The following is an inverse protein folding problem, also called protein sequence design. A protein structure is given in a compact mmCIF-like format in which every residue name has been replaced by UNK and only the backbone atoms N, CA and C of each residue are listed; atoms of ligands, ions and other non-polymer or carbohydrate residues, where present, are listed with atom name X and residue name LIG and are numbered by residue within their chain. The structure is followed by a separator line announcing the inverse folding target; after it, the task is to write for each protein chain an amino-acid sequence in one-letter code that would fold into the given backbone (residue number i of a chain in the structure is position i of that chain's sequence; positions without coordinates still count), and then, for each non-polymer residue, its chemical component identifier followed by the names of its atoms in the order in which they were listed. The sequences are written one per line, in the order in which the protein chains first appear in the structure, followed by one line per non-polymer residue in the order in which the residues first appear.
data_IF_502454088869
#
_entry.id   IF_502454088869
#
_cell.length_a   1.000
_cell.length_b   1.000
_cell.length_c   1.000
_cell.angle_alpha   90.00
_cell.angle_beta   90.00
_cell.angle_gamma   90.00
#
_symmetry.space_group_name_H-M   'P 1'
#
loop_
_entity.id
_entity.type
_entity.pdbx_description
1 polymer ?
#
# COMPACT_ATOMS: atom_id res chain seq x y z
N UNK A 1 -41.84 29.17 3.69
CA UNK A 1 -40.69 29.96 3.42
C UNK A 1 -39.35 29.05 4.50
N UNK A 2 -38.37 28.89 3.87
CA UNK A 2 -37.09 28.99 4.87
C UNK A 2 -36.94 28.38 5.87
N UNK A 3 -36.50 27.30 6.23
CA UNK A 3 -34.60 26.52 6.24
C UNK A 3 -34.20 27.33 7.60
N UNK A 4 -33.52 26.87 8.84
CA UNK A 4 -32.30 25.71 8.35
C UNK A 4 -31.88 24.51 9.31
N UNK A 5 -32.13 23.48 9.12
CA UNK A 5 -31.69 22.49 10.40
C UNK A 5 -29.86 22.91 10.38
N UNK A 6 -29.75 23.62 11.86
CA UNK A 6 -27.98 23.55 12.31
C UNK A 6 -27.90 22.30 12.70
N UNK A 7 -26.90 22.06 11.12
CA UNK A 7 -26.17 20.76 11.54
C UNK A 7 -24.26 20.70 11.64
N UNK A 8 -24.75 20.50 13.53
CA UNK A 8 -23.23 20.77 13.84
C UNK A 8 -21.96 19.62 12.54
N UNK A 9 -21.47 20.22 12.22
CA UNK A 9 -20.54 19.93 11.50
C UNK A 9 -18.84 19.69 12.34
N UNK A 10 -19.05 18.21 13.11
CA UNK A 10 -18.21 17.33 13.15
C UNK A 10 -16.80 17.28 12.38
N UNK A 11 -16.28 18.33 12.89
CA UNK A 11 -14.91 18.71 11.94
C UNK A 11 -13.79 17.13 11.96
N UNK A 12 -14.18 16.61 10.86
CA UNK A 12 -13.14 15.12 10.46
C UNK A 12 -12.03 15.82 9.91
N UNK A 13 -11.21 16.12 10.85
CA UNK A 13 -9.45 16.77 10.44
C UNK A 13 -8.92 15.52 9.42
N UNK A 14 -9.37 15.86 8.12
CA UNK A 14 -8.60 15.32 6.81
C UNK A 14 -6.92 15.39 7.51
N UNK A 15 -6.88 14.11 8.25
CA UNK A 15 -5.08 13.85 8.37
C UNK A 15 -5.03 13.51 6.32
N UNK A 16 -4.74 14.40 5.98
CA UNK A 16 -3.80 14.33 4.59
C UNK A 16 -2.66 13.53 4.57
N UNK A 17 -2.91 12.76 4.97
CA UNK A 17 -1.64 11.20 4.76
C UNK A 17 -0.99 11.79 3.27
N UNK A 18 -0.08 11.98 3.07
CA UNK A 18 0.48 12.20 2.47
C UNK A 18 0.51 11.29 1.30
N UNK A 19 -0.15 11.52 0.18
CA UNK A 19 -0.88 11.15 -0.94
C UNK A 19 0.45 10.29 -1.35
N UNK A 20 1.46 9.75 -1.25
CA UNK A 20 2.17 8.79 -1.73
C UNK A 20 1.12 7.44 -2.73
N UNK A 21 1.13 7.63 -3.97
CA UNK A 21 -0.01 6.69 -4.86
C UNK A 21 0.08 5.05 -4.10
N UNK A 22 -1.13 5.19 -3.33
CA UNK A 22 -1.56 4.02 -3.50
C UNK A 22 -2.06 2.79 -3.69
N UNK A 23 -1.48 2.07 -4.30
CA UNK A 23 -2.59 0.95 -5.21
C UNK A 23 -3.11 -0.03 -4.24
N UNK A 24 -4.74 0.09 -4.54
CA UNK A 24 -5.34 -1.24 -3.64
C UNK A 24 -5.65 -2.03 -4.12
N UNK A 25 -5.44 -3.65 -3.86
CA UNK A 25 -5.51 -4.84 -3.71
C UNK A 25 -7.00 -5.68 -3.53
N UNK A 26 -7.58 -6.32 -4.35
CA UNK A 26 -9.20 -6.52 -4.15
C UNK A 26 -9.40 -8.23 -4.55
N UNK A 27 -10.13 -8.61 -4.04
CA UNK A 27 -10.19 -10.38 -4.48
C UNK A 27 -11.20 -10.14 -5.28
N UNK A 28 -11.49 -11.47 -5.45
CA UNK A 28 -12.51 -11.92 -7.07
C UNK A 28 -14.02 -11.41 -6.06
N UNK A 29 -14.27 -10.98 -4.87
CA UNK A 29 -15.66 -10.68 -4.06
C UNK A 29 -15.68 -9.35 -4.09
N UNK A 30 -14.76 -8.47 -4.78
CA UNK A 30 -14.71 -6.67 -4.33
C UNK A 30 -14.10 -6.44 -3.25
N UNK A 31 -14.04 -7.40 -2.41
CA UNK A 31 -13.38 -7.19 -1.02
C UNK A 31 -11.98 -6.78 -1.18
N UNK A 32 -11.46 -5.55 -0.22
CA UNK A 32 -9.94 -5.22 0.07
C UNK A 32 -9.28 -6.57 0.61
N UNK A 33 -8.18 -6.53 -0.02
CA UNK A 33 -7.36 -7.79 0.49
C UNK A 33 -6.04 -7.20 0.94
N UNK A 34 -6.00 -5.63 0.51
CA UNK A 34 -4.81 -5.27 1.39
C UNK A 34 -4.10 -4.10 0.37
N UNK A 35 -3.45 -3.46 0.89
CA UNK A 35 -2.61 -2.01 -0.47
C UNK A 35 -1.21 -2.56 -0.55
N UNK A 36 -0.32 -1.85 -1.99
CA UNK A 36 0.69 -1.42 -1.99
C UNK A 36 0.86 -0.73 -2.44
N UNK A 37 2.23 0.56 -1.34
CA UNK A 37 2.53 1.87 -1.52
C UNK A 37 4.14 1.82 -2.11
N UNK A 38 4.63 2.76 -2.33
CA UNK A 38 5.89 2.56 -2.65
C UNK A 38 6.57 3.33 -0.76
N UNK A 39 7.68 2.10 -0.47
CA UNK A 39 8.19 2.47 0.56
C UNK A 39 10.34 3.18 0.24
N UNK A 40 9.83 3.96 0.01
CA UNK A 40 11.47 4.50 -0.44
C UNK A 40 11.57 4.16 -2.01
N UNK A 41 13.00 4.41 -2.43
CA UNK A 41 13.31 4.09 -3.78
C UNK A 41 13.66 2.69 -3.76
N UNK A 42 12.98 2.21 -5.23
CA UNK A 42 12.86 0.76 -6.21
C UNK A 42 12.12 -0.22 -4.67
N UNK A 43 11.42 0.45 -3.93
CA UNK A 43 10.49 0.09 -2.98
C UNK A 43 9.06 -0.25 -2.69
N UNK A 44 8.47 -1.17 -2.67
CA UNK A 44 7.20 -1.05 -2.49
C UNK A 44 6.70 -2.03 -1.45
N UNK A 45 5.73 -1.81 -0.38
CA UNK A 45 5.17 -2.25 0.70
C UNK A 45 4.27 -3.08 0.74
N UNK A 46 3.99 -4.14 0.62
CA UNK A 46 2.33 -4.39 1.11
C UNK A 46 1.64 -4.92 2.35
N UNK A 47 0.84 -4.22 1.98
CA UNK A 47 0.09 -4.43 3.81
C UNK A 47 -1.53 -5.28 3.18
N UNK A 48 -1.62 -5.81 4.25
CA UNK A 48 -3.27 -6.33 4.61
C UNK A 48 -4.11 -5.30 4.70
N UNK A 49 -5.39 -5.78 4.67
CA UNK A 49 -6.30 -5.01 5.08
C UNK A 49 -6.80 -4.66 6.18
N UNK A 50 -5.95 -4.89 7.13
CA UNK A 50 -5.63 -3.95 8.33
C UNK A 50 -4.73 -3.34 8.43
N UNK A 51 -3.91 -3.25 7.74
CA UNK A 51 -3.07 -2.16 7.16
C UNK A 51 -1.64 -2.96 7.96
N UNK A 52 -1.43 -4.23 8.25
CA UNK A 52 -0.19 -4.42 8.89
C UNK A 52 0.73 -4.97 7.37
N UNK A 53 1.82 -4.91 7.73
CA UNK A 53 2.67 -4.98 6.80
C UNK A 53 3.39 -6.19 6.05
N UNK A 54 2.47 -7.50 5.07
CA UNK A 54 2.96 -8.39 4.80
C UNK A 54 4.66 -9.02 4.32
N UNK A 55 4.91 -8.31 3.42
CA UNK A 55 6.39 -8.11 3.37
C UNK A 55 6.41 -6.94 2.13
N UNK A 56 7.93 -6.79 2.16
CA UNK A 56 8.17 -5.33 1.46
C UNK A 56 9.14 -6.14 0.00
N UNK A 57 8.81 -5.86 -1.11
CA UNK A 57 10.09 -5.88 -2.18
C UNK A 57 10.57 -4.27 -2.55
N UNK A 58 12.23 -4.85 -3.06
CA UNK A 58 12.83 -4.08 -3.53
C UNK A 58 13.46 -4.19 -4.70
N UNK A 59 13.77 -3.49 -5.83
CA UNK A 59 14.01 -4.05 -6.74
C UNK A 59 15.20 -3.38 -7.56
N UNK A 60 16.39 -3.07 -7.53
CA UNK A 60 17.32 -2.74 -8.32
C UNK A 60 17.87 -3.50 -9.09
N UNK A 61 18.30 -2.84 -10.45
CA UNK A 61 20.09 -3.60 -11.27
C UNK A 61 19.02 -5.15 -11.93
N UNK A 62 17.56 -5.33 -11.93
CA UNK A 62 16.87 -6.27 -12.61
C UNK A 62 17.05 -7.51 -11.25
N UNK A 63 17.26 -7.27 -10.09
CA UNK A 63 16.97 -7.84 -9.25
C UNK A 63 15.90 -7.30 -8.00
N UNK A 64 15.11 -8.62 -7.80
CA UNK A 64 14.02 -7.92 -6.93
C UNK A 64 14.29 -9.18 -5.67
N UNK A 65 14.41 -8.05 -4.64
CA UNK A 65 14.35 -9.02 -2.80
C UNK A 65 13.15 -9.01 -2.27
N UNK A 66 12.41 -9.99 -2.07
CA UNK A 66 11.38 -9.86 -1.00
C UNK A 66 11.84 -10.22 0.45
N UNK A 67 10.82 -9.24 1.35
CA UNK A 67 11.62 -8.82 2.71
C UNK A 67 10.36 -9.44 3.35
N UNK A 68 10.81 -10.47 4.36
CA UNK A 68 9.13 -10.30 5.48
C UNK A 68 8.81 -9.01 6.20
N UNK A 69 7.54 -9.28 7.03
CA UNK A 69 7.43 -8.09 7.65
C UNK A 69 8.44 -7.52 8.96
N UNK A 70 8.92 -8.15 9.21
CA UNK A 70 9.94 -8.22 10.08
C UNK A 70 11.30 -7.28 9.51
N UNK A 71 11.73 -7.45 7.91
CA UNK A 71 12.39 -6.95 7.02
C UNK A 71 13.37 -7.80 7.24
N UNK A 72 13.67 -9.48 7.47
CA UNK A 72 14.66 -10.23 6.67
C UNK A 72 14.42 -10.91 5.22
N UNK A 73 15.48 -11.13 4.89
CA UNK A 73 15.33 -11.45 3.43
C UNK A 73 14.80 -12.39 3.57
N UNK A 74 13.32 -12.88 2.28
CA UNK A 74 12.92 -14.39 2.70
C UNK A 74 13.37 -14.75 1.36
N UNK A 75 13.50 -13.98 -0.34
CA UNK A 75 13.48 -14.59 -1.51
C UNK A 75 14.40 -13.66 -2.16
N UNK A 76 15.07 -13.79 -3.41
CA UNK A 76 15.84 -13.08 -4.46
C UNK A 76 15.48 -13.50 -5.84
N UNK A 77 14.82 -12.77 -6.64
CA UNK A 77 14.25 -13.07 -7.78
C UNK A 77 15.16 -12.09 -9.07
N UNK A 78 15.98 -13.07 -9.53
CA UNK A 78 16.51 -12.19 -11.01
C UNK A 78 15.70 -12.38 -11.96
N UNK A 79 15.72 -11.19 -12.70
CA UNK A 79 15.05 -11.13 -14.06
C UNK A 79 16.01 -11.83 -14.87
N UNK A 80 15.38 -12.72 -15.48
CA UNK A 80 15.85 -13.62 -16.74
C UNK A 80 15.19 -12.46 -18.20
N UNK A 81 16.05 -11.87 -18.73
CA UNK A 81 16.00 -11.24 -19.99
C UNK A 81 15.95 -12.43 -21.28
N UNK A 82 15.03 -13.03 -21.10
CA UNK A 82 15.33 -14.04 -23.03
C UNK A 82 15.30 -13.33 -23.68
N UNK A 83 16.66 -13.63 -24.14
CA UNK A 83 17.42 -13.08 -25.52
C UNK A 83 16.27 -13.90 -26.60
#
# INVERSE_FOLDING_TARGET
MKTAAMIFALALVSSQALAQEQTRIYGPDGRSLGTAAPYGIGSVRYRDSRGHTNFTTTTMNGVTRIYDSGGHLTATVIGSRRR
#
